data_IF_022939101662
#
_entry.id   IF_022939101662
#
_cell.length_a   1.000
_cell.length_b   1.000
_cell.length_c   1.000
_cell.angle_alpha   90.00
_cell.angle_beta   90.00
_cell.angle_gamma   90.00
#
_symmetry.space_group_name_H-M   'P 1'
#
loop_
_entity.id
_entity.type
_entity.pdbx_description
1 polymer ?
#
# COMPACT_ATOMS: atom_id res chain seq x y z
N UNK A 1 -6.43 -0.25 16.29
CA UNK A 1 -5.63 -0.46 15.54
C UNK A 1 -5.68 -0.36 13.96
N UNK A 2 -5.57 -1.01 13.23
CA UNK A 2 -5.10 -0.37 11.85
C UNK A 2 -4.99 -1.43 10.95
N UNK A 3 -5.52 -2.18 10.11
CA UNK A 3 -4.77 -3.19 8.95
C UNK A 3 -4.96 -2.45 7.33
N UNK A 4 -3.60 -2.55 6.92
CA UNK A 4 -3.12 -2.14 5.51
C UNK A 4 -3.28 -3.30 4.60
N UNK A 5 -3.78 -2.80 3.36
CA UNK A 5 -3.73 -3.90 2.19
C UNK A 5 -3.01 -3.34 1.28
N UNK A 6 -1.47 -3.72 1.23
CA UNK A 6 -0.60 -3.16 -0.05
C UNK A 6 -0.02 -4.01 -0.87
N UNK A 7 0.03 -3.52 -2.10
CA UNK A 7 -0.08 -4.18 -3.47
C UNK A 7 1.37 -4.90 -3.37
N UNK A 8 1.12 -6.38 -3.75
CA UNK A 8 2.52 -7.39 -3.57
C UNK A 8 3.10 -7.87 -4.80
N UNK A 9 2.37 -7.15 -5.54
CA UNK A 9 2.83 -7.02 -7.61
C UNK A 9 2.51 -6.04 -7.76
N UNK A 10 3.58 -5.62 -9.18
CA UNK A 10 3.37 -4.25 -10.03
C UNK A 10 2.02 -4.70 -10.72
N UNK A 11 0.90 -3.88 -10.73
CA UNK A 11 0.13 -4.14 -11.94
C UNK A 11 0.47 -3.47 -13.23
N UNK A 12 0.22 -4.09 -14.51
CA UNK A 12 0.82 -3.51 -15.33
C UNK A 12 -0.49 -3.26 -16.21
N UNK A 13 -0.29 -2.16 -17.23
CA UNK A 13 -2.11 -1.89 -18.40
C UNK A 13 -1.01 -2.07 -19.46
N UNK A 14 -1.73 -2.41 -20.97
CA UNK A 14 -1.31 -1.75 -22.32
C UNK A 14 -0.93 -0.46 -22.73
N UNK A 15 -2.09 0.61 -22.18
CA UNK A 15 -1.44 2.05 -22.21
C UNK A 15 -0.74 2.65 -21.21
N UNK A 16 0.37 2.78 -21.73
CA UNK A 16 1.77 3.18 -21.32
C UNK A 16 0.91 4.56 -20.28
N UNK A 17 0.86 5.23 -20.64
CA UNK A 17 -0.27 6.68 -19.71
C UNK A 17 -0.94 5.79 -18.79
N UNK A 18 -1.58 4.85 -19.06
CA UNK A 18 -2.35 4.60 -17.52
C UNK A 18 -1.83 3.30 -17.02
N UNK A 19 -0.51 2.44 -17.41
CA UNK A 19 0.12 1.75 -16.88
C UNK A 19 1.33 2.77 -15.82
N UNK A 20 1.76 3.92 -16.35
CA UNK A 20 2.46 4.21 -15.41
C UNK A 20 1.87 5.14 -14.31
N UNK A 21 0.66 5.58 -14.43
CA UNK A 21 0.10 6.62 -13.19
C UNK A 21 -1.18 6.14 -12.64
N UNK A 22 -2.01 5.24 -13.67
CA UNK A 22 -3.56 4.21 -13.02
C UNK A 22 -3.42 3.19 -12.50
N UNK A 23 -2.01 2.51 -12.42
CA UNK A 23 -2.04 1.17 -12.16
C UNK A 23 -1.05 1.28 -10.47
N UNK A 24 -1.73 0.43 -9.81
CA UNK A 24 -1.28 0.56 -8.32
C UNK A 24 0.46 -0.62 -8.65
N UNK A 25 1.55 -0.31 -7.73
CA UNK A 25 2.85 -0.79 -7.94
C UNK A 25 2.91 -1.01 -6.49
N UNK A 26 3.92 -2.13 -7.07
CA UNK A 26 4.09 -3.24 -5.26
C UNK A 26 4.75 -2.09 -4.52
N UNK A 27 3.95 -2.78 -3.01
CA UNK A 27 4.55 -1.71 -2.20
C UNK A 27 3.51 -0.55 -1.80
N UNK A 28 2.39 -0.29 -2.58
CA UNK A 28 1.56 1.04 -2.42
C UNK A 28 0.39 0.45 -1.48
N UNK A 29 0.02 1.22 -0.80
CA UNK A 29 -0.94 1.03 0.07
C UNK A 29 -2.21 1.34 -0.40
N UNK A 30 -3.10 0.25 -0.76
CA UNK A 30 -3.83 0.33 -1.42
C UNK A 30 -5.22 0.69 -0.83
N UNK A 31 -5.47 0.17 0.60
CA UNK A 31 -6.93 0.37 1.18
C UNK A 31 -6.43 0.33 3.01
N UNK A 32 -7.11 0.55 3.73
CA UNK A 32 -6.74 0.59 5.24
C UNK A 32 -8.84 0.20 6.10
N UNK A 33 -8.57 -0.56 7.07
CA UNK A 33 -9.27 -1.21 7.69
C UNK A 33 -8.88 -1.20 9.39
N UNK A 34 -10.31 -1.23 10.05
CA UNK A 34 -9.79 -1.97 11.42
C UNK A 34 -9.38 -2.91 11.54
N UNK A 35 -8.80 -3.00 12.87
CA UNK A 35 -8.20 -4.25 13.67
C UNK A 35 -9.15 -5.70 12.89
N UNK A 36 -9.09 -6.69 12.39
CA UNK A 36 -9.79 -7.79 12.45
C UNK A 36 -10.75 -7.43 11.05
N UNK A 37 -10.24 -7.21 10.18
CA UNK A 37 -11.24 -6.95 9.09
C UNK A 37 -11.17 -7.97 7.86
N UNK A 38 -12.19 -8.45 7.69
CA UNK A 38 -12.43 -9.07 7.03
C UNK A 38 -11.94 -9.33 5.65
N UNK A 39 -10.93 -9.20 4.80
CA UNK A 39 -10.09 -8.80 3.84
C UNK A 39 -11.04 -10.36 2.69
N UNK A 40 -11.28 -9.63 1.45
CA UNK A 40 -11.73 -10.69 0.24
C UNK A 40 -10.26 -11.81 -0.09
N UNK A 41 -10.95 -12.77 -0.84
CA UNK A 41 -9.93 -13.67 -1.02
C UNK A 41 -9.00 -13.24 -2.04
N UNK A 42 -9.56 -11.94 -2.55
CA UNK A 42 -8.68 -11.54 -4.20
C UNK A 42 -8.13 -10.26 -3.53
N UNK A 43 -7.80 -9.98 -2.16
CA UNK A 43 -7.27 -9.24 -1.14
C UNK A 43 -6.38 -9.38 -0.57
N UNK A 44 -5.80 -10.90 -0.97
CA UNK A 44 -4.65 -11.88 -0.38
C UNK A 44 -3.16 -11.91 -1.09
N UNK A 45 -2.68 -12.85 -1.03
CA UNK A 45 -1.50 -13.30 -1.65
C UNK A 45 -1.83 -14.33 -3.28
N UNK A 46 -1.00 -13.96 -3.99
CA UNK A 46 0.06 -13.38 -4.18
C UNK A 46 -0.23 -11.96 -4.25
N UNK A 47 -1.19 -11.16 -4.93
CA UNK A 47 -2.01 -10.03 -5.51
C UNK A 47 -1.55 -8.75 -4.13
N UNK A 48 -1.76 -8.99 -2.92
CA UNK A 48 -1.53 -8.14 -1.73
C UNK A 48 -1.25 -8.57 -0.74
N UNK A 49 -0.89 -7.96 0.10
CA UNK A 49 -0.25 -8.62 1.53
C UNK A 49 -1.15 -7.60 2.48
N UNK A 50 -1.42 -8.06 3.52
CA UNK A 50 -1.86 -7.58 4.80
C UNK A 50 -1.26 -7.31 5.87
N UNK A 51 -1.31 -5.76 6.43
CA UNK A 51 -0.15 -6.03 7.29
C UNK A 51 -1.01 -5.12 8.63
N UNK A 52 -0.58 -5.72 9.88
CA UNK A 52 -1.23 -4.52 10.97
C UNK A 52 0.06 -3.79 11.17
N UNK A 53 -0.39 -2.58 12.34
CA UNK A 53 0.50 -1.68 12.68
C UNK A 53 0.10 -1.13 14.19
N UNK A 54 0.15 -1.64 15.32
CA UNK A 54 -0.07 -1.89 16.41
C UNK A 54 -0.02 -0.31 16.84
N UNK A 55 -0.92 0.17 17.62
CA UNK A 55 -0.96 1.58 17.88
C UNK A 55 -1.62 2.96 17.24
N UNK A 56 -1.16 2.24 16.19
CA UNK A 56 -2.24 3.09 14.96
C UNK A 56 -3.68 2.96 14.93
N UNK A 57 -4.25 4.18 15.04
CA UNK A 57 -6.14 4.53 15.35
C UNK A 57 -6.26 4.24 13.37
N UNK A 58 -7.32 4.15 12.88
CA UNK A 58 -7.77 3.17 11.39
C UNK A 58 -8.19 4.92 11.23
N UNK A 59 -8.11 5.55 11.85
CA UNK A 59 -8.72 7.35 11.13
C UNK A 59 -7.30 7.99 10.53
N UNK A 60 -6.23 7.89 11.53
CA UNK A 60 -5.03 8.23 11.31
C UNK A 60 -4.70 7.61 10.16
N UNK A 61 -4.90 6.52 10.24
CA UNK A 61 -4.36 5.62 9.27
C UNK A 61 -4.38 5.55 7.47
N UNK A 62 -6.04 5.94 7.66
CA UNK A 62 -6.84 6.59 5.98
C UNK A 62 -5.71 7.31 4.88
N UNK A 63 -4.89 8.51 5.93
CA UNK A 63 -4.22 9.47 4.98
C UNK A 63 -3.19 8.82 4.07
N UNK A 64 -2.81 6.95 4.84
CA UNK A 64 -1.90 6.31 3.99
C UNK A 64 -2.46 6.16 2.57
N UNK A 65 -3.77 6.05 1.87
CA UNK A 65 -4.55 5.97 0.70
C UNK A 65 -4.11 6.85 0.53
N UNK A 66 -4.06 8.25 0.71
CA UNK A 66 -3.92 9.47 -0.59
C UNK A 66 -3.47 9.37 -1.44
N UNK A 67 -3.98 10.01 -2.30
CA UNK A 67 -3.00 10.31 -3.74
C UNK A 67 -1.78 10.84 -3.59
N UNK A 68 -0.99 10.26 -5.23
CA UNK A 68 -0.12 11.63 -5.46
C UNK A 68 -0.56 11.93 -6.72
N UNK A 69 -0.66 13.86 -6.38
CA UNK A 69 -0.77 14.46 -7.22
C UNK A 69 0.49 14.84 -8.37
N UNK A 70 0.30 15.33 -9.71
CA UNK A 70 1.45 15.80 -9.95
C UNK A 70 1.74 17.58 -9.99
N UNK A 71 2.63 17.87 -9.35
CA UNK A 71 2.58 19.19 -8.96
C UNK A 71 2.23 20.08 -10.08
N UNK A 72 2.41 19.84 -11.68
CA UNK A 72 2.49 20.76 -12.58
C UNK A 72 1.07 20.46 -13.38
N UNK A 73 0.39 20.03 -12.96
CA UNK A 73 -1.54 19.82 -12.90
C UNK A 73 -1.57 21.01 -12.67
N UNK A 74 -1.86 21.98 -12.61
CA UNK A 74 -2.32 23.55 -12.63
C UNK A 74 -3.73 23.59 -12.04
N UNK A 75 -4.97 22.56 -12.52
CA UNK A 75 -6.29 22.44 -12.42
C UNK A 75 -6.25 21.88 -12.00
N UNK A 76 -7.57 22.00 -10.72
CA UNK A 76 -8.15 21.00 -10.12
C UNK A 76 -8.86 19.96 -11.34
N UNK A 77 -9.02 19.95 -12.56
CA UNK A 77 -9.66 19.24 -13.23
C UNK A 77 -8.78 18.20 -14.08
N UNK A 78 -7.57 18.92 -14.24
CA UNK A 78 -6.43 17.86 -14.99
C UNK A 78 -5.45 17.48 -14.15
N UNK A 79 -5.95 17.40 -12.82
CA UNK A 79 -4.83 16.78 -11.75
C UNK A 79 -4.98 15.08 -12.25
N UNK A 80 -4.06 14.45 -12.58
CA UNK A 80 -3.28 13.13 -13.42
C UNK A 80 -3.41 12.48 -11.76
N UNK A 81 -4.04 11.70 -10.97
CA UNK A 81 -3.49 11.11 -10.54
C UNK A 81 -2.60 9.94 -11.04
N UNK A 82 -1.03 9.90 -10.06
CA UNK A 82 -0.59 9.59 -10.64
C UNK A 82 -0.24 8.14 -9.75
N UNK A 83 -0.37 7.76 -8.59
CA UNK A 83 -0.40 6.71 -7.87
C UNK A 83 -0.90 7.24 -6.47
N UNK A 84 -0.28 6.04 -5.61
CA UNK A 84 -0.74 6.65 -4.20
C UNK A 84 0.33 6.97 -3.32
N UNK A 85 0.30 7.91 -2.58
CA UNK A 85 1.46 8.54 -1.93
C UNK A 85 2.55 7.63 -1.39
N UNK A 86 1.77 7.13 -0.25
CA UNK A 86 2.69 5.99 0.44
C UNK A 86 2.59 4.69 -0.11
N UNK A 87 4.03 4.25 0.25
CA UNK A 87 4.34 2.58 0.06
C UNK A 87 5.28 2.35 1.13
N UNK A 88 4.74 0.78 1.44
CA UNK A 88 5.95 0.35 2.46
C UNK A 88 6.67 -1.62 1.62
N UNK A 89 7.69 -1.30 1.71
CA UNK A 89 8.80 -1.61 1.23
C UNK A 89 9.36 -3.14 1.70
N UNK A 90 8.10 -4.39 1.82
CA UNK A 90 8.05 -5.53 2.79
C UNK A 90 9.37 -6.09 2.05
N UNK A 91 10.27 -6.54 1.20
CA UNK A 91 11.29 -7.29 1.08
C UNK A 91 12.39 -6.65 2.07
N UNK A 92 12.44 -5.62 2.12
CA UNK A 92 13.58 -4.80 2.81
C UNK A 92 13.12 -4.84 4.19
N UNK A 93 11.51 -5.28 4.84
CA UNK A 93 11.04 -4.47 6.37
C UNK A 93 10.77 -6.17 6.73
N UNK A 94 10.52 -7.15 6.02
CA UNK A 94 10.17 -8.06 6.65
C UNK A 94 10.80 -9.16 6.57
N UNK A 95 11.73 -9.32 5.47
CA UNK A 95 12.69 -9.89 5.06
C UNK A 95 12.38 -11.34 4.21
N UNK A 96 12.92 -12.19 3.49
CA UNK A 96 12.75 -13.28 3.07
C UNK A 96 11.84 -14.78 3.75
N UNK A 97 12.07 -15.01 4.93
CA UNK A 97 12.09 -15.40 6.11
C UNK A 97 10.32 -15.35 6.35
N UNK A 98 10.17 -14.00 6.54
CA UNK A 98 8.64 -14.08 6.59
C UNK A 98 7.74 -14.26 5.39
N UNK A 99 8.32 -13.92 4.63
CA UNK A 99 7.88 -13.53 3.34
C UNK A 99 7.43 -14.94 2.74
N UNK A 100 8.35 -16.00 3.14
CA UNK A 100 8.02 -16.98 2.83
C UNK A 100 6.60 -17.63 4.25
N UNK A 101 6.61 -17.21 5.52
CA UNK A 101 6.14 -17.68 6.09
C UNK A 101 4.37 -16.95 6.20
N UNK A 102 4.82 -15.95 5.45
CA UNK A 102 3.33 -15.47 5.02
C UNK A 102 2.58 -15.91 3.42
N UNK A 103 3.61 -16.60 2.65
CA UNK A 103 3.19 -17.68 1.66
C UNK A 103 2.99 -18.80 1.51
N UNK A 104 3.05 -19.34 2.75
CA UNK A 104 2.62 -20.69 3.29
C UNK A 104 1.44 -20.44 4.28
N UNK A 105 0.81 -19.01 4.80
CA UNK A 105 0.17 -19.15 5.51
C UNK A 105 -1.16 -18.24 5.32
N UNK A 106 -2.49 -19.08 5.29
CA UNK A 106 -3.81 -18.65 4.60
C UNK A 106 -4.13 -17.22 5.47
N UNK A 107 -3.48 -17.12 6.91
CA UNK A 107 -3.65 -15.76 7.94
C UNK A 107 -2.86 -15.23 8.44
N UNK A 108 -1.43 -15.47 8.04
CA UNK A 108 -0.39 -14.62 9.00
C UNK A 108 -0.83 -13.22 8.46
N UNK A 109 -0.90 -12.66 9.52
CA UNK A 109 -0.88 -11.04 8.68
C UNK A 109 0.36 -10.66 9.84
N UNK A 110 1.65 -10.07 9.42
CA UNK A 110 2.72 -9.59 10.26
C UNK A 110 2.29 -8.07 11.00
N UNK A 111 2.83 -7.99 11.79
CA UNK A 111 2.94 -6.48 12.56
C UNK A 111 4.18 -6.12 12.31
N UNK A 112 3.38 -3.96 11.97
CA UNK A 112 4.90 -3.38 11.22
C UNK A 112 4.53 -2.47 12.92
N UNK A 113 6.24 -1.26 11.95
CA UNK A 113 5.86 -0.02 12.64
C UNK A 113 5.41 0.50 11.49
N UNK A 114 4.73 2.26 11.70
CA UNK A 114 4.47 3.21 11.03
C UNK A 114 5.37 3.67 10.55
N UNK A 115 7.04 3.70 11.02
CA UNK A 115 7.72 4.45 10.52
C UNK A 115 8.41 3.49 9.31
N UNK A 116 7.90 2.45 8.71
CA UNK A 116 8.01 1.79 7.80
C UNK A 116 7.42 1.90 6.33
N UNK A 117 6.65 3.23 6.83
CA UNK A 117 5.51 3.78 5.97
C UNK A 117 6.37 4.87 4.91
N UNK A 118 7.14 4.53 3.60
CA UNK A 118 7.36 6.21 3.36
C UNK A 118 6.31 6.77 2.18
N UNK A 119 7.10 8.03 2.13
CA UNK A 119 6.32 9.11 1.77
C UNK A 119 7.30 9.27 0.73
N UNK A 120 6.46 8.71 -0.62
CA UNK A 120 6.68 9.00 -2.00
C UNK A 120 7.20 10.82 -2.74
N UNK A 121 6.73 11.66 -1.65
CA UNK A 121 7.45 13.04 -2.79
C UNK A 121 8.33 13.12 -2.05
N UNK A 122 9.63 12.64 -0.71
CA UNK A 122 10.32 13.08 0.14
C UNK A 122 10.21 14.27 0.81
N UNK A 123 9.18 14.35 1.44
CA UNK A 123 9.01 15.47 2.45
C UNK A 123 9.25 14.17 3.51
N UNK A 124 10.09 14.37 4.62
CA UNK A 124 9.65 13.87 6.10
C UNK A 124 8.69 14.33 6.57
N UNK A 125 7.66 13.62 6.94
CA UNK A 125 6.56 14.03 8.19
C UNK A 125 7.55 14.28 9.40
#
# INVERSE_FOLDING_TARGET
MAEFLIKAVDASHPDPAKDRTGCYKRGDVVAVAPDGHRWGRDEALPKFLVVRVPGLPVERARRYTEPLYDPLDASPESRVMRRRRYRFDFMRRLGAGMMDAVGKSEWLVPEISEAFIEDKTGRTG
#
